data_IF_991926332656
#
_entry.id   IF_991926332656
#
_cell.length_a   1.000
_cell.length_b   1.000
_cell.length_c   1.000
_cell.angle_alpha   90.00
_cell.angle_beta   90.00
_cell.angle_gamma   90.00
#
_symmetry.space_group_name_H-M   'P 1'
#
loop_
_entity.id
_entity.type
_entity.pdbx_description
1 polymer ?
#
# COMPACT_ATOMS: atom_id res chain seq x y z
N UNK A 1 21.60 -11.03 0.25
CA UNK A 1 20.59 -11.40 -0.16
C UNK A 1 20.49 -10.69 -1.63
N UNK A 2 20.23 -11.41 -2.74
CA UNK A 2 20.03 -10.66 -3.83
C UNK A 2 18.72 -9.68 -3.87
N UNK A 3 18.99 -8.45 -4.05
CA UNK A 3 18.27 -7.27 -3.76
C UNK A 3 17.39 -7.53 -4.78
N UNK A 4 17.07 -8.34 -5.85
CA UNK A 4 15.59 -8.28 -6.50
C UNK A 4 14.43 -9.00 -5.89
N UNK A 5 13.41 -8.68 -6.20
CA UNK A 5 12.11 -9.68 -6.00
C UNK A 5 12.09 -10.74 -6.82
N UNK A 6 11.53 -11.88 -5.88
CA UNK A 6 11.48 -13.26 -6.79
C UNK A 6 10.06 -13.24 -7.19
N UNK A 7 9.06 -12.70 -6.38
CA UNK A 7 7.99 -13.05 -6.73
C UNK A 7 6.68 -11.18 -5.84
N UNK A 8 6.07 -10.91 -6.82
CA UNK A 8 5.29 -9.68 -6.18
C UNK A 8 3.61 -10.24 -5.95
N UNK A 9 3.27 -9.58 -5.21
CA UNK A 9 1.84 -9.20 -4.58
C UNK A 9 1.32 -7.86 -5.07
N UNK A 10 0.14 -7.86 -6.22
CA UNK A 10 -0.86 -6.27 -5.86
C UNK A 10 -1.53 -6.19 -4.93
N UNK A 11 -1.41 -5.41 -4.10
CA UNK A 11 -2.51 -4.71 -3.33
C UNK A 11 -2.96 -3.58 -3.43
N UNK A 12 -4.46 -3.26 -3.25
CA UNK A 12 -5.04 -2.01 -3.99
C UNK A 12 -5.45 -1.43 -2.55
N UNK A 13 -4.92 -0.06 -2.39
CA UNK A 13 -5.01 0.69 -1.17
C UNK A 13 -5.84 1.21 -1.48
N UNK A 14 -7.46 1.53 -0.25
CA UNK A 14 -8.42 2.53 -0.73
C UNK A 14 -8.80 3.13 0.45
N UNK A 15 -9.88 3.55 0.91
CA UNK A 15 -10.28 4.50 2.33
C UNK A 15 -10.79 2.76 2.86
N UNK A 16 -11.36 1.50 2.54
CA UNK A 16 -11.88 1.04 3.21
C UNK A 16 -10.82 -0.72 3.41
N UNK A 17 -9.47 0.13 3.00
CA UNK A 17 -8.22 -1.22 3.26
C UNK A 17 -7.01 0.01 3.05
N UNK A 18 -6.31 0.33 4.03
CA UNK A 18 -5.21 1.13 4.62
C UNK A 18 -4.32 0.85 4.42
N UNK A 19 -3.40 1.49 5.43
CA UNK A 19 -1.89 0.72 5.69
C UNK A 19 -1.82 -0.76 6.47
N UNK A 20 -2.32 -0.35 7.56
CA UNK A 20 -2.39 -1.54 8.43
C UNK A 20 -3.29 -2.60 8.34
N UNK A 21 -4.21 -2.28 7.34
CA UNK A 21 -5.05 -3.78 6.86
C UNK A 21 -3.62 -4.39 5.85
N UNK A 22 -2.59 -3.71 5.53
CA UNK A 22 -1.54 -4.70 4.42
C UNK A 22 -0.95 -4.91 5.35
N UNK A 23 -0.39 -4.19 6.49
CA UNK A 23 0.95 -4.89 7.32
C UNK A 23 -0.31 -5.85 8.01
N UNK A 24 -1.33 -6.47 8.37
CA UNK A 24 -1.39 -7.41 8.76
C UNK A 24 -2.00 -8.50 8.30
N UNK A 25 -1.66 -8.24 6.34
CA UNK A 25 -1.90 -9.24 5.94
C UNK A 25 -0.05 -9.99 5.68
N UNK A 26 1.48 -9.25 6.36
CA UNK A 26 2.48 -9.36 5.97
C UNK A 26 2.70 -10.76 6.21
N UNK A 27 2.30 -12.12 7.63
CA UNK A 27 2.76 -13.09 8.05
C UNK A 27 1.52 -14.24 6.69
N UNK A 28 0.65 -13.54 6.30
CA UNK A 28 0.68 -14.68 5.16
C UNK A 28 0.71 -14.40 4.31
N UNK A 29 1.27 -13.63 3.64
CA UNK A 29 2.48 -13.18 2.28
C UNK A 29 3.55 -13.93 2.23
N UNK A 30 4.18 -14.26 3.80
CA UNK A 30 5.09 -14.63 3.53
C UNK A 30 4.85 -16.35 3.46
N UNK A 31 3.75 -16.60 4.21
CA UNK A 31 3.58 -18.27 4.09
C UNK A 31 3.16 -18.37 2.90
N UNK A 32 2.73 -17.47 2.33
CA UNK A 32 2.18 -17.99 0.87
C UNK A 32 3.78 -17.80 -0.43
N UNK A 33 4.88 -17.58 0.12
CA UNK A 33 5.70 -17.53 -0.80
C UNK A 33 6.00 -15.64 -1.39
N UNK A 34 5.22 -14.86 -1.16
CA UNK A 34 5.74 -13.64 -1.19
C UNK A 34 6.73 -12.90 -0.99
N UNK A 35 7.30 -12.66 -1.63
CA UNK A 35 8.98 -11.82 -1.60
C UNK A 35 8.70 -10.11 -1.21
N UNK A 36 7.90 -9.46 -2.54
CA UNK A 36 7.49 -8.02 -2.23
C UNK A 36 6.04 -7.90 -2.20
N UNK A 37 5.50 -6.94 -1.81
CA UNK A 37 3.71 -6.21 -1.93
C UNK A 37 4.60 -5.14 -2.72
N UNK A 38 3.60 -5.13 -4.07
CA UNK A 38 3.53 -4.45 -4.95
C UNK A 38 1.89 -3.81 -4.62
N UNK A 39 2.05 -2.12 -4.64
CA UNK A 39 1.40 -1.51 -3.88
C UNK A 39 0.49 -0.84 -4.57
N UNK A 40 -0.35 -0.15 -5.01
CA UNK A 40 -1.36 0.82 -5.90
C UNK A 40 -0.21 1.92 -5.39
N UNK A 41 -0.53 3.64 -5.66
CA UNK A 41 -0.34 4.63 -5.34
C UNK A 41 -0.68 5.04 -4.45
N UNK A 42 0.67 5.53 -3.06
CA UNK A 42 0.39 6.03 -2.10
C UNK A 42 0.24 7.47 -1.73
N UNK A 43 0.26 8.42 -2.71
CA UNK A 43 0.55 9.67 -2.49
C UNK A 43 -1.14 10.26 -2.24
N UNK A 44 -1.38 11.14 -1.93
CA UNK A 44 -2.99 11.78 -1.68
C UNK A 44 -3.76 12.08 -2.64
N UNK A 45 -5.06 11.00 -3.29
CA UNK A 45 -5.45 11.28 -3.87
C UNK A 45 -6.64 12.01 -3.84
N UNK A 46 -7.66 12.39 -4.53
CA UNK A 46 -8.90 12.88 -4.46
C UNK A 46 -9.95 12.16 -3.33
N UNK A 47 -10.37 13.12 -2.52
CA UNK A 47 -11.16 12.03 -1.75
C UNK A 47 -12.24 10.89 -1.88
N UNK A 48 -12.10 10.13 -1.08
CA UNK A 48 -13.23 8.49 -1.40
C UNK A 48 -11.79 8.21 -2.81
N UNK A 49 -11.16 8.81 -3.55
CA UNK A 49 -10.70 7.13 -4.30
C UNK A 49 -10.08 6.37 -4.05
N UNK A 50 -10.59 5.25 -4.42
CA UNK A 50 -10.34 3.57 -4.68
C UNK A 50 -9.51 3.13 -5.40
N UNK A 51 -8.22 4.14 -5.85
CA UNK A 51 -7.40 3.56 -6.63
C UNK A 51 -6.43 4.39 -6.60
N UNK A 52 -6.17 5.97 -6.26
CA UNK A 52 -4.87 6.37 -5.76
C UNK A 52 -4.28 7.29 -6.97
N UNK A 53 -4.94 6.90 -8.46
CA UNK A 53 -3.95 7.39 -9.76
C UNK A 53 -4.53 8.93 -9.74
N UNK A 54 -4.94 9.77 -9.15
CA UNK A 54 -5.83 10.74 -9.16
C UNK A 54 -4.91 11.96 -8.31
N UNK A 55 -3.48 11.64 -8.32
CA UNK A 55 -2.99 12.29 -7.05
C UNK A 55 -3.43 14.10 -7.25
N UNK A 56 -3.37 14.44 -5.87
CA UNK A 56 -3.67 15.89 -5.93
C UNK A 56 -2.60 16.47 -5.22
N UNK A 57 -2.17 15.68 -3.88
CA UNK A 57 -0.73 15.94 -3.29
C UNK A 57 0.80 15.63 -3.19
N UNK A 58 1.50 15.24 -3.69
CA UNK A 58 2.81 15.00 -3.78
C UNK A 58 3.90 14.53 -2.59
N UNK A 59 2.99 15.45 -1.71
CA UNK A 59 3.95 15.76 -0.67
C UNK A 59 3.48 15.05 0.76
N UNK A 60 1.94 14.12 1.06
CA UNK A 60 1.67 13.68 1.59
C UNK A 60 1.35 12.44 0.97
N UNK A 61 1.23 11.36 2.04
CA UNK A 61 0.65 10.24 1.93
C UNK A 61 -1.25 10.20 1.89
N UNK A 62 -1.96 9.54 1.20
CA UNK A 62 -3.01 9.11 1.47
C UNK A 62 -3.84 9.09 2.91
N UNK A 63 -4.07 10.20 3.64
CA UNK A 63 -4.50 10.43 4.65
C UNK A 63 -5.66 9.20 5.45
N UNK A 64 -6.72 8.85 3.94
CA UNK A 64 -7.90 8.34 3.97
C UNK A 64 -7.34 6.57 3.97
N UNK A 65 -5.80 6.51 3.89
CA UNK A 65 -5.60 4.80 4.27
C UNK A 65 -4.40 5.16 5.61
N UNK A 66 -4.44 6.14 5.95
CA UNK A 66 -4.06 5.96 7.40
C UNK A 66 -2.88 6.71 7.86
N UNK A 67 -2.41 7.50 6.55
CA UNK A 67 -1.19 9.13 6.27
C UNK A 67 0.20 8.34 6.66
N UNK A 68 1.15 9.23 6.89
CA UNK A 68 2.17 8.58 7.46
C UNK A 68 2.53 7.63 8.62
N UNK A 69 1.45 7.95 9.57
CA UNK A 69 1.76 7.06 11.23
C UNK A 69 1.61 5.94 10.77
N UNK A 70 0.99 5.05 9.76
CA UNK A 70 0.49 3.46 9.47
C UNK A 70 0.96 3.50 8.37
N UNK A 71 2.42 3.84 7.96
CA UNK A 71 3.29 3.90 6.83
C UNK A 71 4.44 3.21 6.88
N UNK A 72 5.02 4.07 8.05
CA UNK A 72 6.37 3.62 8.78
C UNK A 72 6.43 2.69 10.10
#
# INVERSE_FOLDING_TARGET
MNGSPVSTYRLQIRPAFGFDDVADLAGYLDSLGVSHAYLSPVLQPTPGSTHGYDVVDHTRLNAEAGGRPAFE
#
